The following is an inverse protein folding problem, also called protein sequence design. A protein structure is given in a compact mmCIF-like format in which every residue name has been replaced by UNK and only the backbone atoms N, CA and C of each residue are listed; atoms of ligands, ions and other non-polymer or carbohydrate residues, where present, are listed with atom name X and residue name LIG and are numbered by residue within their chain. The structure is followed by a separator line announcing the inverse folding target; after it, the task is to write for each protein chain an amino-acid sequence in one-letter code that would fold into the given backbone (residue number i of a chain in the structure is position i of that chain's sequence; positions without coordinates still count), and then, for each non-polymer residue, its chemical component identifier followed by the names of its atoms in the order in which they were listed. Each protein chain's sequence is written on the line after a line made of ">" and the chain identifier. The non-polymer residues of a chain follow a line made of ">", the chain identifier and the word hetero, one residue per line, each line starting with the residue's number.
data_IF_995733889078
#
_entry.id   IF_995733889078
#
_cell.length_a   1.000
_cell.length_b   1.000
_cell.length_c   1.000
_cell.angle_alpha   90.00
_cell.angle_beta   90.00
_cell.angle_gamma   90.00
#
_symmetry.space_group_name_H-M   'P 1'
#
loop_
_entity.id
_entity.type
_entity.pdbx_description
1 polymer ?
#
# COMPACT_ATOMS: atom_id res chain seq x y z
N UNK A 1 25.70 -17.50 0.12
CA UNK A 1 24.49 -17.47 -0.56
C UNK A 1 24.16 -16.27 -0.35
N UNK A 2 23.85 -15.26 -1.22
CA UNK A 2 23.40 -13.90 -0.85
C UNK A 2 21.36 -13.73 -0.49
N UNK A 3 21.94 -13.17 0.39
CA UNK A 3 20.39 -12.99 1.10
C UNK A 3 19.28 -13.01 0.59
N UNK A 4 18.80 -12.36 -0.71
CA UNK A 4 18.38 -12.11 -1.70
C UNK A 4 17.71 -13.08 -2.45
N UNK A 5 18.72 -14.31 -2.63
CA UNK A 5 17.93 -15.45 -3.11
C UNK A 5 17.32 -16.97 -2.31
N UNK A 6 17.14 -16.48 -0.84
CA UNK A 6 16.50 -17.35 0.18
C UNK A 6 15.08 -17.23 -0.76
N UNK A 7 14.49 -18.57 -0.76
CA UNK A 7 13.01 -18.93 -1.26
C UNK A 7 11.55 -18.27 -0.46
N UNK A 8 12.09 -17.60 1.07
CA UNK A 8 11.01 -16.68 2.09
C UNK A 8 11.62 -15.51 1.61
N UNK A 9 12.67 -14.93 1.04
CA UNK A 9 12.39 -13.60 -0.42
C UNK A 9 11.67 -13.59 -1.29
N UNK A 10 12.30 -14.63 -2.23
CA UNK A 10 11.80 -14.10 -3.51
C UNK A 10 10.14 -14.86 -3.85
N UNK A 11 10.02 -16.01 -3.13
CA UNK A 11 8.62 -16.70 -3.08
C UNK A 11 7.48 -15.35 -3.31
N UNK A 12 7.40 -14.78 -2.00
CA UNK A 12 6.31 -13.38 -1.77
C UNK A 12 6.96 -12.26 -3.18
N UNK A 13 7.93 -12.12 -3.22
CA UNK A 13 7.64 -10.66 -4.18
C UNK A 13 7.81 -11.34 -5.66
N UNK A 14 8.00 -12.66 -6.15
CA UNK A 14 7.15 -13.12 -7.61
C UNK A 14 5.45 -13.40 -7.29
N UNK A 15 5.36 -14.03 -6.49
CA UNK A 15 3.78 -13.57 -5.86
C UNK A 15 2.59 -12.62 -5.66
N UNK A 16 3.36 -11.44 -5.29
CA UNK A 16 3.55 -10.27 -5.45
C UNK A 16 3.14 -9.84 -6.80
N UNK A 17 4.08 -9.96 -7.43
CA UNK A 17 4.38 -9.42 -9.13
C UNK A 17 3.11 -10.04 -9.62
N UNK A 18 3.13 -11.27 -9.64
CA UNK A 18 1.81 -12.22 -10.44
C UNK A 18 0.05 -11.97 -10.21
N UNK A 19 0.56 -11.57 -8.28
CA UNK A 19 -1.43 -11.54 -8.36
C UNK A 19 -1.42 -9.92 -8.60
N UNK A 20 -0.48 -9.17 -7.91
CA UNK A 20 -0.79 -7.58 -8.45
C UNK A 20 -1.08 -7.29 -9.60
N UNK A 21 0.00 -8.05 -10.95
CA UNK A 21 -0.38 -7.72 -12.16
C UNK A 21 -1.44 -8.13 -12.85
N UNK A 22 -1.72 -9.39 -12.24
CA UNK A 22 -2.74 -10.08 -12.71
C UNK A 22 -4.50 -9.28 -12.33
N UNK A 23 -4.57 -9.05 -11.19
CA UNK A 23 -5.57 -8.36 -10.82
C UNK A 23 -5.63 -6.88 -11.70
N UNK A 24 -4.26 -6.07 -11.40
CA UNK A 24 -4.44 -5.26 -12.05
C UNK A 24 -4.84 -5.23 -14.08
N UNK A 25 -4.44 -6.12 -14.33
CA UNK A 25 -4.67 -6.19 -15.80
C UNK A 25 -6.29 -6.59 -15.76
N UNK A 26 -7.02 -7.55 -15.71
CA UNK A 26 -8.44 -7.52 -15.06
C UNK A 26 -8.98 -6.55 -14.41
N UNK A 27 -8.58 -5.81 -13.68
CA UNK A 27 -9.41 -4.58 -13.11
C UNK A 27 -9.23 -3.43 -14.02
N UNK A 28 -8.16 -3.05 -14.99
CA UNK A 28 -8.35 -2.69 -16.35
C UNK A 28 -8.85 -3.21 -17.84
N UNK A 29 -8.84 -4.26 -17.74
CA UNK A 29 -9.96 -4.87 -19.26
C UNK A 29 -11.18 -4.62 -18.57
N UNK A 30 -11.61 -4.85 -17.44
CA UNK A 30 -13.29 -4.83 -16.91
C UNK A 30 -13.80 -3.57 -16.55
N UNK A 31 -12.61 -2.64 -16.55
CA UNK A 31 -12.99 -1.11 -16.05
C UNK A 31 -13.59 -1.39 -14.78
N UNK A 32 -12.86 -1.76 -14.02
CA UNK A 32 -12.74 -2.51 -12.54
C UNK A 32 -11.55 -1.44 -11.52
N UNK A 33 -11.71 -0.18 -11.08
CA UNK A 33 -10.64 0.83 -10.75
C UNK A 33 -10.49 0.46 -9.17
N UNK A 34 -11.56 -0.28 -8.32
CA UNK A 34 -11.30 -1.23 -7.39
C UNK A 34 -10.72 -2.62 -7.20
N UNK A 35 -10.56 -3.51 -8.50
CA UNK A 35 -10.13 -4.73 -8.68
C UNK A 35 -8.55 -4.11 -8.96
N UNK A 36 -8.41 -3.29 -9.70
CA UNK A 36 -6.52 -2.48 -9.76
C UNK A 36 -5.96 -2.16 -8.42
N UNK A 37 -7.02 -1.42 -7.18
CA UNK A 37 -6.80 -0.97 -6.34
C UNK A 37 -6.29 -2.26 -5.37
N UNK A 38 -7.12 -3.15 -5.00
CA UNK A 38 -6.87 -4.70 -4.71
C UNK A 38 -5.03 -5.61 -5.61
N UNK A 39 -5.70 -5.24 -6.38
CA UNK A 39 -3.68 -5.78 -6.90
C UNK A 39 -2.86 -5.11 -6.77
N UNK A 40 -2.71 -3.50 -6.59
CA UNK A 40 -1.88 -3.04 -6.62
C UNK A 40 -1.46 -2.90 -4.85
N UNK A 41 -2.52 -2.88 -3.94
CA UNK A 41 -2.19 -3.25 -2.68
C UNK A 41 -1.87 -4.54 -1.95
N UNK A 42 -2.18 -5.33 -2.51
CA UNK A 42 -1.80 -6.90 -2.56
C UNK A 42 -0.35 -7.52 -3.27
N UNK A 43 -0.41 -6.83 -4.31
CA UNK A 43 0.75 -6.80 -4.53
C UNK A 43 2.19 -6.02 -4.25
N UNK A 44 2.29 -5.03 -3.61
CA UNK A 44 2.87 -4.07 -2.96
C UNK A 44 2.96 -4.98 -1.21
N UNK A 45 2.30 -5.12 -0.57
CA UNK A 45 2.42 -5.68 0.38
C UNK A 45 2.97 -6.91 0.49
N UNK A 46 3.31 -7.86 -0.65
CA UNK A 46 3.63 -9.05 -0.56
C UNK A 46 4.92 -9.14 -1.19
N UNK A 47 5.63 -8.17 -1.43
CA UNK A 47 6.74 -7.46 -2.27
C UNK A 47 7.01 -6.91 -0.73
N UNK A 48 7.05 -5.93 -0.22
CA UNK A 48 7.43 -5.45 1.15
C UNK A 48 7.59 -6.88 2.13
N UNK A 49 6.56 -7.64 2.20
CA UNK A 49 7.09 -8.61 3.39
C UNK A 49 8.18 -9.67 3.02
N UNK A 50 8.67 -9.72 1.33
CA UNK A 50 9.40 -10.52 1.19
C UNK A 50 11.09 -9.31 1.28
N UNK A 51 11.31 -7.98 1.21
CA UNK A 51 11.82 -7.34 1.21
C UNK A 51 12.46 -7.18 2.89
N UNK A 52 11.15 -7.62 3.47
CA UNK A 52 11.56 -7.05 5.13
C UNK A 52 12.28 -8.62 5.60
N UNK A 53 12.51 -9.84 4.77
CA UNK A 53 13.12 -10.59 4.99
C UNK A 53 14.55 -10.68 4.50
N UNK A 54 14.68 -9.83 3.99
CA UNK A 54 16.21 -9.22 3.58
C UNK A 54 17.37 -8.68 4.34
N UNK A 55 15.98 -8.39 5.73
CA UNK A 55 16.71 -7.64 6.49
C UNK A 55 17.34 -5.91 6.21
N UNK A 56 16.89 -5.42 5.05
CA UNK A 56 17.22 -3.79 4.32
C UNK A 56 16.31 -3.15 5.48
N UNK A 57 14.88 -3.49 5.58
CA UNK A 57 13.74 -2.85 6.27
C UNK A 57 14.31 -3.51 7.84
N UNK A 58 14.35 -2.13 8.59
CA UNK A 58 15.33 -2.28 10.66
C UNK A 58 13.63 -3.11 10.98
N UNK A 59 13.47 -3.94 11.72
CA UNK A 59 13.49 -4.79 12.21
C UNK A 59 11.80 -3.98 13.28
N UNK A 60 10.30 -3.51 13.03
CA UNK A 60 9.56 -2.91 13.81
C UNK A 60 9.38 -1.42 12.77
N UNK A 61 10.07 -1.22 11.29
CA UNK A 61 9.92 -0.41 10.55
C UNK A 61 8.84 -0.95 9.28
N UNK A 62 8.50 -1.98 8.90
CA UNK A 62 7.24 -2.49 8.07
C UNK A 62 5.82 -2.10 7.83
N UNK A 63 5.71 -2.22 9.30
CA UNK A 63 4.34 -1.66 9.83
C UNK A 63 3.94 -0.11 9.36
N UNK A 64 5.11 0.36 10.15
CA UNK A 64 4.91 1.98 9.32
C UNK A 64 4.98 2.34 8.01
N UNK A 65 5.70 1.69 7.52
CA UNK A 65 5.62 2.15 5.57
C UNK A 65 4.93 1.88 5.26
N UNK A 66 3.91 0.52 5.37
CA UNK A 66 2.87 0.53 4.84
C UNK A 66 1.67 0.84 5.43
N UNK A 67 1.67 1.41 6.61
CA UNK A 67 0.55 2.78 7.13
C UNK A 67 0.95 4.01 6.10
N UNK A 68 2.09 4.37 5.63
CA UNK A 68 2.36 5.68 5.43
C UNK A 68 2.44 5.12 3.61
N UNK A 69 2.31 4.02 3.38
CA UNK A 69 2.00 3.98 2.22
C UNK A 69 0.50 4.11 1.31
N UNK A 70 -0.29 3.27 2.36
CA UNK A 70 -1.72 3.33 2.01
C UNK A 70 -1.85 4.56 2.23
N UNK A 71 -1.60 5.29 3.36
CA UNK A 71 -2.30 6.45 3.42
C UNK A 71 -1.88 7.21 2.27
N UNK A 72 -0.93 7.37 1.66
CA UNK A 72 -0.46 8.51 -0.02
C UNK A 72 -1.29 7.84 -0.74
N UNK A 73 -1.80 6.41 -0.96
CA UNK A 73 -2.49 5.77 -2.17
C UNK A 73 -3.83 6.12 -1.37
N UNK A 74 -4.74 6.28 -0.84
CA UNK A 74 -5.72 6.51 -0.48
C UNK A 74 -6.39 8.04 -0.82
N UNK A 75 -5.20 8.53 -0.16
CA UNK A 75 -5.51 10.22 -0.20
C UNK A 75 -5.24 10.55 -1.87
N UNK A 76 -4.09 9.51 -2.67
CA UNK A 76 -3.90 9.87 -4.52
C UNK A 76 -5.53 10.03 -4.76
N UNK A 77 -5.81 8.14 -4.57
CA UNK A 77 -6.76 7.31 -5.21
C UNK A 77 -7.97 8.79 -4.92
N UNK A 78 -8.50 8.82 -3.97
CA UNK A 78 -9.65 9.99 -3.38
C UNK A 78 -9.71 11.26 -3.89
N UNK A 79 -8.20 11.70 -4.32
CA UNK A 79 -8.44 13.32 -5.35
C UNK A 79 -8.36 12.80 -6.33
N UNK A 80 -7.96 11.31 -7.36
CA UNK A 80 -8.22 11.39 -8.38
C UNK A 80 -9.53 11.55 -8.66
N UNK A 81 -10.63 10.60 -8.13
CA UNK A 81 -12.11 10.32 -7.86
C UNK A 81 -12.64 11.89 -7.39
N UNK A 82 -11.96 12.65 -7.11
CA UNK A 82 -12.72 13.80 -6.62
C UNK A 82 -12.53 14.95 -7.42
N UNK A 83 -10.85 14.76 -8.65
CA UNK A 83 -10.54 15.77 -9.49
C UNK A 83 -11.08 15.01 -10.97
N UNK A 84 -12.05 13.66 -11.28
CA UNK A 84 -12.68 13.48 -12.40
C UNK A 84 -14.31 13.45 -12.09
N UNK A 85 -14.65 14.00 -11.11
CA UNK A 85 -15.84 14.75 -10.77
C UNK A 85 -16.79 12.94 -10.07
N UNK A 86 -16.17 12.48 -10.02
CA UNK A 86 -17.01 11.09 -10.42
C UNK A 86 -17.98 11.21 -8.72
N UNK A 87 -17.62 11.66 -7.63
CA UNK A 87 -19.03 12.36 -6.92
C UNK A 87 -19.60 13.05 -6.74
N UNK A 88 -20.00 13.72 -8.11
CA UNK A 88 -21.53 14.54 -8.57
C UNK A 88 -21.45 15.35 -7.54
N UNK A 89 -23.17 15.33 -7.21
CA UNK A 89 -23.56 16.35 -6.40
C UNK A 89 -22.89 16.24 -5.07
N UNK A 90 -22.19 15.74 -4.86
CA UNK A 90 -21.88 15.10 -3.42
C UNK A 90 -20.75 15.22 -3.28
N UNK A 91 -19.58 16.34 -3.20
CA UNK A 91 -18.55 15.89 -2.62
C UNK A 91 -17.60 15.71 -1.64
N UNK A 92 -18.14 16.02 -0.83
CA UNK A 92 -18.07 15.76 0.44
C UNK A 92 -17.86 14.23 1.10
N UNK A 93 -18.14 13.55 0.24
CA UNK A 93 -17.72 11.94 0.17
C UNK A 93 -16.88 12.04 0.03
N UNK A 94 -16.28 12.45 -0.91
CA UNK A 94 -14.60 12.27 -0.70
C UNK A 94 -13.61 12.27 0.46
N UNK A 95 -14.52 12.92 1.82
CA UNK A 95 -14.06 13.08 3.24
C UNK A 95 -13.50 12.37 3.38
N UNK A 96 -14.50 11.29 3.66
CA UNK A 96 -14.28 9.56 4.11
C UNK A 96 -12.57 9.15 3.72
N UNK A 97 -12.69 9.16 2.41
CA UNK A 97 -11.04 8.75 1.53
C UNK A 97 -10.16 9.21 2.47
N UNK A 98 -9.90 10.68 2.53
CA UNK A 98 -9.17 11.82 2.96
C UNK A 98 -8.86 11.81 4.68
N UNK A 99 -10.33 11.72 5.44
CA UNK A 99 -9.87 11.00 6.85
C UNK A 99 -9.72 9.85 7.29
N UNK A 100 -9.54 8.58 6.57
CA UNK A 100 -8.88 7.66 6.30
C UNK A 100 -7.86 7.51 6.26
N UNK A 101 -6.82 8.52 4.88
CA UNK A 101 -5.44 8.72 5.09
C UNK A 101 -5.19 9.41 5.74
N UNK A 102 -5.52 10.65 6.81
CA UNK A 102 -5.23 11.23 7.88
C UNK A 102 -4.98 10.10 9.13
N UNK A 103 -5.66 9.53 9.11
CA UNK A 103 -5.58 8.47 10.11
C UNK A 103 -4.66 7.37 10.08
N UNK A 104 -4.28 6.70 8.81
CA UNK A 104 -3.25 5.98 8.68
C UNK A 104 -2.07 6.49 8.59
N UNK A 105 -1.89 7.98 8.18
CA UNK A 105 -0.51 8.95 8.24
C UNK A 105 -0.20 8.65 9.61
N UNK A 106 -1.10 9.56 10.64
CA UNK A 106 -0.78 9.74 11.99
C UNK A 106 -0.62 8.73 12.62
N UNK A 107 -0.92 7.25 12.44
CA UNK A 107 -0.44 5.67 13.00
C UNK A 107 0.55 6.25 12.75
N UNK A 108 1.16 5.54 11.31
CA UNK A 108 2.26 5.53 10.96
C UNK A 108 3.72 6.60 11.33
N UNK A 109 3.41 7.45 11.74
CA UNK A 109 3.94 8.63 12.17
C UNK A 109 4.38 8.16 13.27
N UNK A 110 3.14 8.13 14.14
CA UNK A 110 3.21 7.81 15.58
C UNK A 110 4.32 6.22 16.01
N UNK A 111 3.99 5.45 15.13
CA UNK A 111 4.82 4.11 15.49
C UNK A 111 6.31 4.52 15.07
N UNK A 112 6.61 5.35 14.25
CA UNK A 112 7.84 5.55 13.76
C UNK A 112 8.57 6.46 14.67
N UNK A 113 7.86 7.35 15.50
CA UNK A 113 8.08 8.15 16.42
C UNK A 113 8.86 7.09 18.19
N UNK A 114 7.56 6.30 18.11
CA UNK A 114 8.12 5.37 19.07
C UNK A 114 8.84 4.08 19.27
N UNK A 115 9.22 4.11 17.72
CA UNK A 115 10.12 2.72 17.73
C UNK A 115 11.72 3.90 17.41
N UNK A 116 11.49 5.38 17.36
CA UNK A 116 12.51 6.19 17.22
C UNK A 116 13.09 6.00 18.99
N UNK A 117 12.69 6.63 19.67
CA UNK A 117 12.33 6.77 21.14
C UNK A 117 12.95 5.69 21.97
N UNK A 118 12.98 4.33 21.71
CA UNK A 118 13.07 2.76 22.33
C UNK A 118 14.79 2.71 21.91
N UNK A 119 15.45 3.58 21.25
CA UNK A 119 16.47 3.88 20.30
C UNK A 119 17.79 4.56 21.42
#
# INVERSE_FOLDING_TARGET
>A
MNKFFRLKVILPIILGIIIGGLLFAFGEYDDAPGMCAIGLSTGFILIMVGVNKTGVIKKGLLAPILLLFFAAFIALITASILFDGEFGDKPWYSAFGFVAAIVLLLIGLLRIRIYSSKK
#
